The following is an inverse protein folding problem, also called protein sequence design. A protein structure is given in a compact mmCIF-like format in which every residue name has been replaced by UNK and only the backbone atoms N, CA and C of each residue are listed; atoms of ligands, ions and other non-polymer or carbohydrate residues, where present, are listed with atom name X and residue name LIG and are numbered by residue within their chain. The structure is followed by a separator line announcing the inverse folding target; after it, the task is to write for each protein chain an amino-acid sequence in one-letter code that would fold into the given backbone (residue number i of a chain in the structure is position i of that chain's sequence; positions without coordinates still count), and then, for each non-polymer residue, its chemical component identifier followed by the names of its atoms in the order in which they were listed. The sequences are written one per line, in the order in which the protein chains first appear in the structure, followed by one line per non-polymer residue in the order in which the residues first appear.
data_IF_408531477767
#
_entry.id   IF_408531477767
#
_cell.length_a   1.000
_cell.length_b   1.000
_cell.length_c   1.000
_cell.angle_alpha   90.00
_cell.angle_beta   90.00
_cell.angle_gamma   90.00
#
_symmetry.space_group_name_H-M   'P 1'
#
loop_
_entity.id
_entity.type
_entity.pdbx_description
1 polymer ?
#
# COMPACT_ATOMS: atom_id res chain seq x y z
N UNK A 1 11.42 14.24 0.71
CA UNK A 1 11.28 12.55 0.79
C UNK A 1 12.48 12.20 -0.24
N UNK A 2 12.92 11.03 0.17
CA UNK A 2 13.83 10.50 -1.20
C UNK A 2 12.70 9.38 -1.59
N UNK A 3 12.44 8.99 -2.93
CA UNK A 3 11.76 7.60 -3.24
C UNK A 3 11.58 6.69 -2.86
N UNK A 4 12.72 5.70 -1.93
CA UNK A 4 13.13 5.21 -1.50
C UNK A 4 12.36 5.41 0.17
N UNK A 5 12.40 6.60 0.55
CA UNK A 5 11.64 6.73 1.71
C UNK A 5 10.25 6.87 1.65
N UNK A 6 9.38 6.92 0.26
CA UNK A 6 8.14 6.95 0.14
C UNK A 6 8.27 5.44 -0.18
N UNK A 7 8.39 4.94 -1.43
CA UNK A 7 8.78 3.17 -0.94
C UNK A 7 8.53 2.67 -0.04
N UNK A 8 9.60 2.57 0.86
CA UNK A 8 9.47 2.21 2.28
C UNK A 8 7.84 2.35 3.17
N UNK A 9 7.72 3.53 3.02
CA UNK A 9 6.90 4.09 3.72
C UNK A 9 4.87 3.26 2.96
N UNK A 10 5.15 2.88 1.96
CA UNK A 10 4.12 2.69 0.77
C UNK A 10 3.82 1.13 1.28
N UNK A 11 5.19 0.65 1.48
CA UNK A 11 5.08 -0.96 2.23
C UNK A 11 4.72 -1.21 3.18
N UNK A 12 5.12 -0.53 4.31
CA UNK A 12 4.50 -0.70 5.16
C UNK A 12 3.23 -0.46 6.09
N UNK A 13 2.47 0.65 4.71
CA UNK A 13 1.16 0.43 5.03
C UNK A 13 0.35 -0.22 4.22
N UNK A 14 0.72 -1.12 3.18
CA UNK A 14 0.21 -2.00 2.41
C UNK A 14 0.06 -3.53 3.43
N UNK A 15 1.24 -3.51 4.41
CA UNK A 15 1.57 -4.26 5.29
C UNK A 15 0.72 -4.07 6.52
N UNK A 16 0.60 -3.27 7.02
CA UNK A 16 -0.04 -2.26 8.02
C UNK A 16 -2.40 -2.51 7.67
N UNK A 17 -2.31 -2.05 6.47
CA UNK A 17 -3.91 -2.72 6.07
C UNK A 17 -4.06 -3.98 5.73
N UNK A 18 -3.45 -4.84 5.28
CA UNK A 18 -3.82 -6.22 5.27
C UNK A 18 -3.29 -6.95 7.05
N UNK A 19 -3.22 -6.59 7.30
CA UNK A 19 -3.16 -6.71 8.93
C UNK A 19 -4.46 -6.15 9.34
N UNK A 20 -4.98 -5.18 9.49
CA UNK A 20 -6.37 -4.61 9.50
C UNK A 20 -7.42 -5.55 9.11
N UNK A 21 -7.42 -5.63 7.30
CA UNK A 21 -8.37 -6.29 7.08
C UNK A 21 -8.48 -7.65 7.44
N UNK A 22 -7.72 -8.57 8.30
CA UNK A 22 -7.45 -9.92 8.45
C UNK A 22 -8.13 -9.35 10.07
N UNK A 23 -7.64 -8.16 10.86
CA UNK A 23 -8.34 -8.09 12.08
C UNK A 23 -9.84 -7.47 11.93
N UNK A 24 -10.14 -6.85 11.10
CA UNK A 24 -11.89 -6.36 10.38
C UNK A 24 -12.70 -8.09 10.25
N UNK A 25 -11.87 -8.87 9.25
CA UNK A 25 -12.72 -10.29 9.15
C UNK A 25 -12.76 -10.56 10.21
N UNK A 26 -11.67 -11.08 11.66
CA UNK A 26 -12.43 -11.53 12.45
C UNK A 26 -13.52 -11.11 13.51
N UNK A 27 -13.56 -9.48 13.10
CA UNK A 27 -14.87 -9.02 13.90
C UNK A 27 -16.29 -8.68 12.97
N UNK A 28 -16.11 -9.65 11.78
CA UNK A 28 -17.19 -9.52 11.19
C UNK A 28 -17.49 -8.22 10.51
N UNK A 29 -16.76 -7.22 10.61
CA UNK A 29 -16.84 -5.92 9.73
C UNK A 29 -16.53 -5.97 8.60
N UNK A 30 -17.27 -6.29 7.66
CA UNK A 30 -17.24 -6.87 6.58
C UNK A 30 -17.17 -5.16 5.46
N UNK A 31 -17.51 -4.30 5.95
CA UNK A 31 -17.09 -2.89 4.76
C UNK A 31 -15.97 -2.57 5.36
N UNK A 32 -15.26 -2.47 6.38
CA UNK A 32 -13.89 -2.26 6.48
C UNK A 32 -13.14 -3.25 6.23
N UNK A 33 -13.10 -4.21 6.21
CA UNK A 33 -12.06 -5.12 5.63
C UNK A 33 -12.25 -5.20 4.40
N UNK A 34 -13.30 -5.26 3.17
CA UNK A 34 -12.92 -4.73 2.08
C UNK A 34 -12.38 -3.40 1.76
N UNK A 35 -12.64 -2.16 2.21
CA UNK A 35 -11.93 -0.79 2.66
C UNK A 35 -10.78 -1.14 2.53
N UNK A 36 -9.99 -2.05 3.50
CA UNK A 36 -8.85 -2.21 3.93
C UNK A 36 -7.88 -2.63 2.67
N UNK A 37 -8.56 -4.07 2.33
CA UNK A 37 -7.91 -4.73 1.37
C UNK A 37 -7.58 -3.86 -0.17
N UNK A 38 -8.93 -2.59 -0.44
CA UNK A 38 -9.06 -1.92 -1.65
C UNK A 38 -8.14 -1.27 -1.98
N UNK A 39 -7.58 -0.54 -0.26
CA UNK A 39 -6.65 0.36 -0.22
C UNK A 39 -4.95 0.15 0.34
N UNK A 40 -4.89 -1.08 0.30
CA UNK A 40 -3.52 -1.95 0.20
C UNK A 40 -2.97 -2.80 -1.02
N UNK A 41 -4.25 -2.68 -2.19
CA UNK A 41 -4.02 -2.98 -2.89
C UNK A 41 -3.72 -2.17 -3.69
N UNK A 42 -4.52 -0.79 -3.91
CA UNK A 42 -4.27 0.21 -4.76
C UNK A 42 -2.68 1.15 -4.42
N UNK A 43 -2.35 0.95 -2.59
CA UNK A 43 -1.01 1.09 -2.44
C UNK A 43 0.03 0.03 -3.29
N UNK A 44 -0.45 -1.31 -3.47
CA UNK A 44 0.54 -1.82 -4.09
C UNK A 44 1.27 -1.29 -5.77
N UNK A 45 -0.01 -1.28 -5.57
CA UNK A 45 -0.55 -0.58 -7.52
C UNK A 45 0.30 0.80 -7.66
N UNK A 46 0.46 1.86 -6.64
CA UNK A 46 1.43 2.81 -6.84
C UNK A 46 2.49 2.61 -6.49
N UNK A 47 3.35 1.82 -5.70
CA UNK A 47 4.60 0.83 -5.58
C UNK A 47 5.02 0.64 -6.41
N UNK A 48 4.20 -0.14 -7.49
CA UNK A 48 4.66 -0.64 -8.65
C UNK A 48 4.92 0.12 -9.91
N UNK A 49 3.74 1.74 -9.73
CA UNK A 49 4.15 2.23 -10.96
C UNK A 49 5.31 3.43 -10.71
N UNK A 50 5.54 3.48 -9.30
CA UNK A 50 6.28 4.59 -8.93
C UNK A 50 8.12 4.17 -9.36
N UNK A 51 8.27 5.14 -10.52
CA UNK A 51 10.02 5.44 -10.62
C UNK A 51 11.01 5.00 -9.56
N UNK A 52 12.21 4.59 -10.12
CA UNK A 52 13.19 4.56 -8.90
C UNK A 52 13.70 5.69 -9.12
N UNK A 53 14.70 5.89 -8.17
CA UNK A 53 15.20 6.87 -8.19
C UNK A 53 16.90 6.74 -8.90
N UNK A 54 17.13 5.58 -9.31
CA UNK A 54 17.84 5.44 -10.70
C UNK A 54 16.59 5.74 -12.33
N UNK A 55 15.86 6.03 -11.96
CA UNK A 55 15.20 5.79 -13.12
C UNK A 55 15.36 7.18 -13.92
N UNK A 56 15.52 7.43 -14.90
CA UNK A 56 16.13 8.76 -15.56
C UNK A 56 14.45 9.66 -16.10
N UNK A 57 14.12 10.83 -15.73
CA UNK A 57 13.03 11.23 -16.48
C UNK A 57 13.15 11.42 -17.60
N UNK A 58 12.18 10.72 -17.86
CA UNK A 58 12.02 10.31 -20.01
C UNK A 58 11.84 11.95 -20.59
N UNK A 59 13.28 12.31 -21.17
CA UNK A 59 13.41 14.01 -21.39
C UNK A 59 12.46 14.18 -22.47
#
# INVERSE_FOLDING_TARGET
MKKDEIRKTLSDDIENFRLKAKHYESLHLFEAEKYAEKLASNLELALTTMPSDEDTDIS
#
